data_IF_622237071991
#
_entry.id   IF_622237071991
#
_cell.length_a   1.000
_cell.length_b   1.000
_cell.length_c   1.000
_cell.angle_alpha   90.00
_cell.angle_beta   90.00
_cell.angle_gamma   90.00
#
_symmetry.space_group_name_H-M   'P 1'
#
loop_
_entity.id
_entity.type
_entity.pdbx_description
1 polymer ?
#
# COMPACT_ATOMS: atom_id res chain seq x y z
N UNK A 1 15.77 -34.76 -31.99
CA UNK A 1 15.36 -35.09 -29.97
C UNK A 1 14.89 -34.05 -29.60
N UNK A 2 14.22 -33.17 -29.62
CA UNK A 2 13.73 -31.92 -29.23
C UNK A 2 12.74 -31.88 -28.08
N UNK A 3 13.49 -31.63 -26.86
CA UNK A 3 12.93 -31.55 -25.66
C UNK A 3 11.97 -29.98 -25.16
N UNK A 4 10.66 -30.17 -25.22
CA UNK A 4 10.20 -28.86 -25.04
C UNK A 4 10.19 -28.70 -23.49
N UNK A 5 10.40 -27.25 -23.06
CA UNK A 5 10.71 -26.94 -21.75
C UNK A 5 9.01 -26.17 -21.84
N UNK A 6 8.01 -26.58 -21.02
CA UNK A 6 7.13 -26.44 -20.35
C UNK A 6 6.82 -25.44 -19.40
N UNK A 7 7.08 -23.54 -19.67
CA UNK A 7 6.81 -23.14 -18.93
C UNK A 7 5.61 -22.98 -17.94
N UNK A 8 5.54 -22.95 -16.51
CA UNK A 8 4.26 -23.18 -15.66
C UNK A 8 4.03 -21.58 -15.01
N UNK A 9 2.77 -21.25 -16.02
CA UNK A 9 2.15 -20.06 -15.60
C UNK A 9 1.56 -20.26 -14.22
N UNK A 10 1.82 -19.09 -13.39
CA UNK A 10 1.22 -19.47 -12.03
C UNK A 10 0.07 -18.55 -12.27
N UNK A 11 -1.08 -18.72 -12.24
CA UNK A 11 -2.46 -18.25 -12.92
C UNK A 11 -2.90 -18.02 -11.61
N UNK A 12 -2.48 -16.29 -10.90
CA UNK A 12 -3.52 -15.48 -10.11
C UNK A 12 -4.97 -15.37 -10.04
N UNK A 13 -5.43 -16.24 -9.10
CA UNK A 13 -7.27 -16.10 -9.56
C UNK A 13 -7.53 -14.75 -9.31
N UNK A 14 -8.35 -14.16 -9.96
CA UNK A 14 -8.96 -12.95 -10.25
C UNK A 14 -10.19 -12.97 -9.44
N UNK A 15 -10.31 -12.19 -8.42
CA UNK A 15 -11.51 -11.98 -7.15
C UNK A 15 -12.79 -11.59 -7.79
N UNK A 16 -13.09 -11.40 -8.71
CA UNK A 16 -14.30 -10.36 -9.38
C UNK A 16 -15.23 -11.46 -9.99
N UNK A 17 -15.51 -12.57 -9.85
CA UNK A 17 -16.20 -13.68 -10.37
C UNK A 17 -16.81 -14.64 -9.54
N UNK A 18 -17.99 -13.78 -8.33
CA UNK A 18 -18.93 -14.68 -7.82
C UNK A 18 -19.95 -13.63 -7.09
N UNK A 19 -20.91 -13.44 -8.35
CA UNK A 19 -22.10 -12.70 -8.01
C UNK A 19 -23.53 -12.96 -9.28
N UNK A 20 -23.49 -13.72 -9.50
CA UNK A 20 -24.78 -13.73 -10.56
C UNK A 20 -25.53 -15.66 -10.49
N UNK A 21 -26.51 -15.61 -9.96
CA UNK A 21 -27.53 -16.43 -10.12
C UNK A 21 -27.79 -17.05 -9.00
N UNK A 22 -29.08 -16.81 -8.57
CA UNK A 22 -30.09 -17.38 -8.70
C UNK A 22 -31.41 -16.74 -8.71
N UNK A 23 -32.82 -16.39 -9.45
CA UNK A 23 -33.96 -15.89 -9.29
C UNK A 23 -34.90 -17.38 -8.98
N UNK A 24 -35.38 -17.47 -7.96
CA UNK A 24 -36.93 -18.70 -8.05
C UNK A 24 -37.52 -17.46 -7.26
N UNK A 25 -38.99 -17.62 -7.59
CA UNK A 25 -40.31 -17.13 -7.28
C UNK A 25 -41.06 -18.33 -6.05
N UNK A 26 -41.41 -17.70 -4.75
CA UNK A 26 -42.09 -18.31 -4.11
C UNK A 26 -43.04 -17.60 -3.29
N UNK A 27 -44.62 -17.11 -3.58
CA UNK A 27 -45.31 -16.38 -3.28
C UNK A 27 -45.78 -16.76 -1.62
N UNK A 28 -45.63 -16.34 -0.52
CA UNK A 28 -45.65 -16.52 0.93
C UNK A 28 -45.65 -15.27 1.78
N UNK A 29 -46.99 -14.64 2.02
CA UNK A 29 -47.47 -13.47 2.62
C UNK A 29 -47.16 -14.27 4.63
N UNK A 30 -45.94 -13.89 5.12
CA UNK A 30 -45.80 -13.71 6.29
C UNK A 30 -45.32 -12.55 6.68
N UNK A 31 -45.84 -12.01 7.23
CA UNK A 31 -45.54 -10.51 8.09
C UNK A 31 -44.09 -10.89 9.12
N UNK A 32 -43.19 -10.72 8.53
CA UNK A 32 -41.63 -10.53 9.82
C UNK A 32 -41.95 -8.97 9.94
N UNK A 33 -42.03 -8.95 11.34
CA UNK A 33 -40.89 -8.00 11.93
C UNK A 33 -39.98 -7.16 11.44
N UNK A 34 -39.92 -6.36 10.71
CA UNK A 34 -38.55 -5.92 10.97
C UNK A 34 -37.54 -5.79 11.91
N UNK A 35 -36.47 -7.29 12.73
CA UNK A 35 -35.29 -6.68 13.32
C UNK A 35 -34.61 -5.72 11.78
N UNK A 36 -34.22 -4.90 13.22
CA UNK A 36 -32.98 -3.61 12.26
C UNK A 36 -31.90 -4.51 12.54
N UNK A 37 -31.44 -5.32 11.32
CA UNK A 37 -30.74 -6.04 11.22
C UNK A 37 -28.92 -5.04 11.33
N UNK A 38 -28.28 -4.53 12.59
CA UNK A 38 -27.58 -3.74 12.41
C UNK A 38 -26.35 -3.82 11.46
N UNK A 39 -25.80 -2.93 10.98
CA UNK A 39 -24.71 -3.05 9.60
C UNK A 39 -23.76 -3.66 10.72
N UNK A 40 -23.29 -4.63 10.38
CA UNK A 40 -22.52 -5.55 11.14
C UNK A 40 -21.64 -5.39 10.14
N UNK A 41 -20.48 -4.44 10.44
CA UNK A 41 -19.09 -3.79 9.83
C UNK A 41 -17.94 -5.17 9.64
N UNK A 42 -18.35 -5.60 8.14
CA UNK A 42 -17.49 -6.88 8.24
C UNK A 42 -15.92 -6.01 8.61
N UNK A 43 -15.74 -6.64 9.41
CA UNK A 43 -13.98 -6.41 10.04
C UNK A 43 -13.14 -7.58 8.94
N UNK A 44 -12.26 -6.80 8.41
CA UNK A 44 -11.31 -7.87 7.53
C UNK A 44 -10.82 -8.79 8.53
N UNK A 45 -10.41 -9.75 8.02
CA UNK A 45 -9.49 -10.43 8.73
C UNK A 45 -8.27 -9.84 9.13
N UNK A 46 -7.88 -10.02 10.63
CA UNK A 46 -6.56 -9.95 11.07
C UNK A 46 -5.49 -9.66 9.78
N UNK A 47 -4.31 -8.93 9.20
CA UNK A 47 -3.21 -9.45 8.61
C UNK A 47 -2.36 -10.80 9.39
N UNK A 48 -2.14 -11.45 8.29
CA UNK A 48 -1.16 -12.39 8.79
C UNK A 48 0.50 -11.82 8.90
N UNK A 49 0.63 -11.56 10.66
CA UNK A 49 1.77 -11.48 10.83
C UNK A 49 3.05 -12.34 10.62
N UNK A 50 2.64 -13.23 9.99
CA UNK A 50 3.67 -14.28 9.57
C UNK A 50 5.01 -13.73 8.49
N UNK A 51 3.88 -12.67 7.55
CA UNK A 51 4.78 -12.32 6.17
C UNK A 51 5.46 -11.38 6.40
N UNK A 52 5.56 -11.04 8.16
CA UNK A 52 6.80 -9.88 8.67
C UNK A 52 7.67 -10.71 9.36
N UNK A 53 9.04 -10.26 9.53
CA UNK A 53 10.04 -11.14 10.31
C UNK A 53 9.73 -11.12 11.91
N UNK A 54 9.47 -12.07 12.80
CA UNK A 54 9.10 -12.34 13.77
C UNK A 54 9.58 -10.82 14.91
N UNK A 55 10.86 -11.02 15.05
CA UNK A 55 11.44 -10.41 15.82
C UNK A 55 11.14 -8.89 15.52
N UNK A 56 10.74 -8.29 14.35
CA UNK A 56 10.29 -6.88 14.15
C UNK A 56 8.87 -6.73 14.54
N UNK A 57 7.97 -7.67 14.49
CA UNK A 57 6.98 -8.02 15.15
C UNK A 57 6.56 -7.82 17.12
N UNK A 58 7.57 -8.55 17.52
CA UNK A 58 8.19 -8.50 18.95
C UNK A 58 8.37 -6.92 19.67
N UNK A 59 9.53 -6.34 18.58
CA UNK A 59 10.04 -4.85 19.16
C UNK A 59 8.37 -3.73 18.46
N UNK A 60 7.74 -4.06 17.34
CA UNK A 60 6.56 -3.07 17.36
C UNK A 60 5.31 -3.30 18.25
N UNK A 61 5.55 -4.77 18.81
CA UNK A 61 4.16 -4.80 19.31
C UNK A 61 3.16 -5.39 18.37
N UNK A 62 2.56 -6.59 18.47
CA UNK A 62 1.40 -7.13 17.65
C UNK A 62 0.47 -6.20 17.42
N UNK A 63 -0.24 -5.91 18.79
CA UNK A 63 -1.66 -4.72 19.17
C UNK A 63 -1.20 -3.25 18.51
N UNK A 64 -0.19 -3.09 18.32
CA UNK A 64 0.16 -1.49 17.57
C UNK A 64 0.26 -1.38 15.95
N UNK A 65 0.77 -2.82 15.42
CA UNK A 65 0.52 -3.31 14.29
C UNK A 65 -0.67 -3.40 13.42
N UNK A 66 -1.32 -4.43 14.06
CA UNK A 66 -2.99 -4.71 14.04
C UNK A 66 -3.24 -3.29 14.03
N UNK A 67 -3.64 -2.20 14.74
CA UNK A 67 -4.06 -0.99 14.82
C UNK A 67 -3.46 -0.29 13.82
N UNK A 68 -2.22 -0.38 12.92
CA UNK A 68 -1.71 0.15 11.91
C UNK A 68 -2.18 -0.09 10.63
N UNK A 69 -2.52 -1.29 10.62
CA UNK A 69 -3.23 -1.65 9.66
C UNK A 69 -4.32 -1.52 9.20
N UNK A 70 -5.43 -1.77 10.52
CA UNK A 70 -6.89 -1.47 10.01
C UNK A 70 -6.95 -0.01 9.59
N UNK A 71 -5.68 1.31 10.01
CA UNK A 71 -6.10 2.61 9.13
C UNK A 71 -5.54 2.81 7.96
N UNK A 72 -4.70 1.63 7.42
CA UNK A 72 -4.37 1.53 5.64
C UNK A 72 -5.83 0.74 5.61
N UNK A 73 -6.14 -0.01 5.81
CA UNK A 73 -7.32 -1.01 5.41
C UNK A 73 -8.57 0.48 5.35
N UNK A 74 -8.72 1.30 6.01
CA UNK A 74 -9.63 2.05 6.07
C UNK A 74 -9.87 3.21 4.69
N UNK A 75 -8.28 2.98 4.25
CA UNK A 75 -7.95 4.39 3.19
C UNK A 75 -8.82 3.81 2.09
N UNK A 76 -9.41 2.32 1.14
CA UNK A 76 -9.83 1.74 0.27
C UNK A 76 -9.26 1.34 -0.76
N UNK A 77 -7.51 1.39 -0.35
CA UNK A 77 -6.77 1.47 -1.61
C UNK A 77 -7.20 0.34 -3.00
N UNK A 78 -7.34 0.40 -3.94
CA UNK A 78 -7.26 -0.53 -5.16
C UNK A 78 -5.57 -1.23 -5.33
N UNK A 79 -5.02 -0.31 -5.72
CA UNK A 79 -3.91 -1.06 -6.27
C UNK A 79 -2.77 -0.87 -5.08
N UNK A 80 -2.63 -0.74 -3.72
CA UNK A 80 -1.63 -0.73 -2.58
C UNK A 80 -2.18 -1.55 -1.40
N UNK A 81 -1.59 -2.82 -1.04
CA UNK A 81 -2.01 -4.12 -0.46
C UNK A 81 -0.83 -3.12 1.00
N UNK A 82 -1.70 -2.96 2.37
CA UNK A 82 -1.32 -3.00 3.49
C UNK A 82 -0.10 -3.37 3.60
N UNK A 83 -0.10 -4.27 3.43
CA UNK A 83 0.82 -5.37 4.12
C UNK A 83 2.60 -5.34 3.50
N UNK A 84 2.14 -4.53 2.59
CA UNK A 84 3.25 -3.92 1.53
C UNK A 84 3.93 -2.73 2.35
N UNK A 85 3.41 -2.11 2.90
CA UNK A 85 3.58 -0.75 3.33
C UNK A 85 4.27 -1.57 4.72
N UNK A 86 3.36 -2.31 5.90
CA UNK A 86 4.23 -3.16 6.84
C UNK A 86 5.16 -4.00 6.56
N UNK A 87 5.50 -4.26 5.73
CA UNK A 87 6.50 -5.01 4.93
C UNK A 87 7.77 -3.82 4.71
N UNK A 88 7.82 -2.59 4.44
CA UNK A 88 8.45 -1.53 4.20
C UNK A 88 8.93 -0.89 5.11
N UNK A 89 8.18 -0.88 5.95
CA UNK A 89 8.73 -1.00 7.86
C UNK A 89 9.45 -2.30 8.33
N UNK A 90 9.09 -3.03 8.31
CA UNK A 90 9.77 -4.13 8.63
C UNK A 90 11.29 -4.61 8.09
N UNK A 91 11.54 -3.40 7.66
CA UNK A 91 13.14 -3.90 7.04
C UNK A 91 14.29 -3.06 8.20
N UNK A 92 15.70 -4.06 7.94
CA UNK A 92 16.80 -3.16 8.69
C UNK A 92 17.64 -2.25 7.77
N UNK A 93 18.30 -2.05 8.67
CA UNK A 93 19.77 -1.20 7.77
C UNK A 93 21.34 -1.74 8.99
N UNK A 94 21.57 -2.62 8.77
CA UNK A 94 22.62 -3.67 9.01
C UNK A 94 21.79 -4.12 10.30
N UNK A 95 21.92 -4.06 11.50
CA UNK A 95 21.35 -4.42 12.45
C UNK A 95 20.19 -3.62 13.11
N UNK A 96 20.12 -2.74 12.39
CA UNK A 96 19.05 -1.65 13.21
C UNK A 96 17.85 -2.17 12.27
N UNK A 97 16.79 -2.27 12.91
CA UNK A 97 15.44 -2.29 12.31
C UNK A 97 14.83 -0.95 12.45
N UNK A 98 14.13 -0.69 11.05
CA UNK A 98 13.16 0.16 11.07
C UNK A 98 11.82 0.53 12.24
N UNK A 99 10.86 1.09 12.00
CA UNK A 99 9.80 1.43 13.18
C UNK A 99 8.54 1.38 12.41
N UNK A 100 7.66 1.23 12.97
CA UNK A 100 5.98 1.99 12.97
C UNK A 100 6.54 3.57 12.68
N UNK A 101 5.75 4.28 11.89
CA UNK A 101 5.52 6.05 12.16
C UNK A 101 4.98 6.23 13.52
N UNK A 102 4.98 7.06 14.59
CA UNK A 102 4.20 7.50 15.44
C UNK A 102 2.75 8.04 15.05
N UNK A 103 1.57 7.51 15.60
CA UNK A 103 0.48 7.55 15.28
C UNK A 103 -0.04 9.19 14.51
N UNK A 104 0.65 10.28 15.33
CA UNK A 104 0.08 11.60 15.17
C UNK A 104 0.53 11.37 13.50
N UNK A 105 1.68 10.68 12.95
CA UNK A 105 1.95 11.12 11.49
C UNK A 105 1.42 10.04 10.84
N UNK A 106 -0.02 9.04 11.29
CA UNK A 106 -0.33 8.24 9.64
C UNK A 106 -1.05 8.60 9.12
N UNK A 107 -1.75 10.16 9.64
CA UNK A 107 -2.85 10.93 8.05
C UNK A 107 -1.71 11.50 6.90
N UNK A 108 -0.60 11.92 7.29
CA UNK A 108 0.72 12.16 6.16
C UNK A 108 0.41 11.13 5.40
N UNK A 109 0.63 9.83 6.00
CA UNK A 109 0.89 8.60 4.81
C UNK A 109 -0.38 8.08 3.82
N UNK A 110 -1.51 8.61 4.10
CA UNK A 110 -2.76 8.38 4.29
C UNK A 110 -3.14 9.08 2.58
N UNK A 111 -2.65 10.39 2.38
CA UNK A 111 -2.82 11.47 1.34
C UNK A 111 -1.99 10.83 0.41
N UNK A 112 -0.48 10.24 0.80
CA UNK A 112 0.23 9.71 0.12
C UNK A 112 -0.53 8.36 -0.81
N UNK A 113 -0.94 7.59 -0.15
CA UNK A 113 -1.10 6.51 -0.34
C UNK A 113 -2.12 6.54 -1.45
N UNK A 114 -3.08 7.59 -1.08
CA UNK A 114 -4.45 8.15 -2.25
C UNK A 114 -3.81 8.72 -3.23
N UNK A 115 -2.79 9.71 -3.13
CA UNK A 115 -2.33 9.89 -4.38
C UNK A 115 -1.33 8.49 -5.55
N UNK A 116 -0.58 8.22 -4.97
CA UNK A 116 -0.39 6.24 -5.29
C UNK A 116 -1.03 5.72 -5.75
N UNK A 117 -2.16 5.68 -4.97
CA UNK A 117 -3.35 4.49 -5.84
C UNK A 117 -3.79 5.26 -7.17
N UNK A 118 -3.88 6.75 -7.22
CA UNK A 118 -4.93 7.20 -8.45
C UNK A 118 -3.95 7.22 -9.78
N UNK A 119 -1.91 7.14 -9.34
CA UNK A 119 -0.99 7.02 -10.38
C UNK A 119 -0.87 5.36 -10.46
N UNK A 120 -1.03 4.54 -9.71
CA UNK A 120 -1.68 2.50 -10.45
C UNK A 120 -2.32 2.89 -10.87
N UNK A 121 -3.82 3.47 -10.92
CA UNK A 121 -5.19 3.35 -11.47
C UNK A 121 -4.40 4.17 -12.50
N UNK A 122 -4.11 4.85 -13.35
CA UNK A 122 -3.37 5.49 -14.27
C UNK A 122 -3.17 4.52 -15.38
N UNK A 123 -2.00 3.82 -14.67
CA UNK A 123 -1.08 2.87 -15.70
C UNK A 123 -1.79 1.43 -15.60
N UNK A 124 -3.08 1.09 -15.02
CA UNK A 124 -3.61 -0.40 -14.38
C UNK A 124 -2.64 -1.35 -14.26
N UNK A 125 -2.23 -0.96 -13.43
CA UNK A 125 -1.11 -1.65 -12.72
C UNK A 125 -1.03 -1.64 -10.76
N UNK A 126 -1.19 -2.60 -10.45
CA UNK A 126 -0.85 -2.55 -8.77
C UNK A 126 0.40 -2.17 -8.61
N UNK A 127 0.79 -1.40 -7.38
CA UNK A 127 2.18 -1.37 -6.96
C UNK A 127 2.63 -2.79 -6.16
N UNK A 128 4.32 -3.36 -7.29
CA UNK A 128 4.60 -4.30 -7.08
C UNK A 128 5.43 -4.49 -5.74
N UNK A 129 6.14 -3.44 -5.18
CA UNK A 129 6.70 -3.61 -3.57
C UNK A 129 6.89 -1.70 -3.51
N UNK A 130 6.47 -1.46 -2.59
CA UNK A 130 6.88 -0.53 -1.52
C UNK A 130 8.34 -0.57 -0.97
N UNK A 131 9.15 -0.02 -1.64
CA UNK A 131 10.46 -0.41 -1.71
C UNK A 131 11.00 -0.06 0.15
N UNK A 132 10.22 1.47 0.19
CA UNK A 132 10.44 2.74 1.60
C UNK A 132 9.29 3.11 1.59
N UNK A 133 9.13 3.22 3.01
CA UNK A 133 7.67 4.09 3.57
C UNK A 133 8.36 5.13 4.34
N UNK A 134 7.82 5.29 5.59
CA UNK A 134 8.79 5.89 7.20
C UNK A 134 9.57 5.14 7.21
N UNK A 135 10.85 6.20 7.55
CA UNK A 135 12.14 6.07 8.14
C UNK A 135 11.90 6.16 9.48
N UNK A 136 12.20 6.06 10.14
CA UNK A 136 12.80 6.42 12.05
C UNK A 136 14.07 7.35 11.87
N UNK A 137 14.12 7.75 12.31
CA UNK A 137 15.52 9.21 12.51
C UNK A 137 17.18 7.88 12.63
N UNK A 138 16.88 7.64 13.25
CA UNK A 138 18.17 6.21 13.62
C UNK A 138 18.20 5.46 12.12
N UNK A 139 17.17 4.89 11.76
CA UNK A 139 16.97 3.96 10.25
C UNK A 139 17.76 4.82 9.27
N UNK A 140 16.97 5.99 9.07
CA UNK A 140 17.25 7.02 7.91
C UNK A 140 18.85 7.08 7.76
N UNK A 141 19.53 7.60 9.22
CA UNK A 141 21.13 8.22 8.79
C UNK A 141 21.63 7.29 8.32
N UNK A 142 21.53 5.98 8.50
CA UNK A 142 22.11 4.78 8.00
C UNK A 142 21.75 4.14 6.04
N UNK A 143 20.93 4.76 6.06
CA UNK A 143 20.45 4.67 4.69
C UNK A 143 21.69 5.69 3.76
N UNK A 144 21.77 4.99 2.64
CA UNK A 144 22.92 5.36 1.58
C UNK A 144 21.95 6.68 1.05
N UNK A 145 22.45 7.75 0.73
CA UNK A 145 22.67 8.64 -0.15
C UNK A 145 21.12 9.32 0.99
N UNK A 146 20.40 8.85 1.96
CA UNK A 146 19.55 9.82 2.47
C UNK A 146 19.78 11.56 3.17
N UNK A 147 18.78 11.78 3.19
CA UNK A 147 19.20 13.25 3.53
C UNK A 147 18.62 13.23 4.59
N UNK A 148 19.08 14.48 5.69
CA UNK A 148 18.81 14.58 7.47
C UNK A 148 17.17 15.25 7.05
N UNK A 149 16.88 15.83 6.02
CA UNK A 149 15.40 16.83 5.70
C UNK A 149 14.50 15.44 4.53
N UNK A 150 14.79 14.42 4.96
CA UNK A 150 14.01 13.55 3.76
C UNK A 150 12.29 13.35 4.36
N UNK A 151 11.44 13.31 3.43
CA UNK A 151 10.46 13.10 4.01
C UNK A 151 9.56 12.00 4.19
N UNK A 152 10.39 10.84 4.02
CA UNK A 152 10.23 9.71 4.77
C UNK A 152 10.24 9.82 6.40
N UNK A 153 11.12 10.69 7.22
CA UNK A 153 11.03 11.11 7.96
C UNK A 153 9.91 11.62 8.88
N UNK A 154 8.96 12.44 7.69
CA UNK A 154 7.89 13.15 8.40
C UNK A 154 6.62 12.06 7.53
N UNK A 155 6.75 11.26 7.48
CA UNK A 155 5.64 9.90 6.87
C UNK A 155 5.10 10.54 5.48
N UNK A 156 5.41 11.26 4.81
CA UNK A 156 5.00 12.08 3.36
C UNK A 156 5.14 11.23 2.16
N UNK A 157 6.49 10.43 2.24
CA UNK A 157 6.95 10.01 0.87
C UNK A 157 7.11 8.01 0.79
N UNK A 158 6.90 7.78 -0.59
CA UNK A 158 6.84 6.03 -0.53
C UNK A 158 7.62 6.04 -2.03
N UNK A 159 8.46 4.96 -1.71
CA UNK A 159 9.38 4.53 -2.77
C UNK A 159 8.78 3.24 -3.71
N UNK A 160 8.61 3.46 -4.61
CA UNK A 160 7.59 1.90 -5.27
C UNK A 160 8.27 1.46 -6.41
N UNK A 161 7.89 0.53 -6.69
CA UNK A 161 8.28 -0.53 -7.45
C UNK A 161 7.37 -0.97 -8.26
N UNK A 162 6.86 -0.86 -9.96
CA UNK A 162 5.63 -1.50 -10.42
C UNK A 162 6.34 -2.22 -11.28
N UNK A 163 5.32 -3.20 -12.52
CA UNK A 163 5.52 -3.57 -13.13
C UNK A 163 6.24 -3.08 -14.81
N UNK A 164 5.83 -1.75 -14.93
CA UNK A 164 6.41 -0.76 -15.70
C UNK A 164 7.38 -0.06 -15.37
N UNK A 165 8.03 0.32 -16.57
CA UNK A 165 9.14 1.43 -15.94
C UNK A 165 9.09 2.28 -15.17
N UNK A 166 10.25 2.44 -13.92
CA UNK A 166 10.05 4.26 -13.21
C UNK A 166 9.55 4.82 -14.03
N UNK A 167 9.96 5.20 -15.50
CA UNK A 167 9.98 6.27 -16.28
C UNK A 167 8.49 6.84 -16.74
N UNK A 168 7.81 4.86 -16.91
CA UNK A 168 6.74 5.32 -17.00
C UNK A 168 5.52 6.01 -15.81
N UNK A 169 5.79 5.27 -14.68
CA UNK A 169 5.42 5.73 -13.39
C UNK A 169 4.97 7.03 -13.07
N UNK A 170 6.76 7.58 -13.12
CA UNK A 170 6.70 8.84 -13.16
C UNK A 170 6.09 9.79 -14.33
N UNK A 171 5.85 9.84 -15.48
CA UNK A 171 5.07 10.15 -16.35
C UNK A 171 3.55 9.93 -15.72
N UNK A 172 3.10 8.93 -15.33
CA UNK A 172 1.50 9.34 -14.72
C UNK A 172 1.54 9.95 -13.29
N UNK A 173 2.56 9.93 -12.34
CA UNK A 173 2.47 10.68 -11.23
C UNK A 173 2.69 12.52 -12.34
N UNK A 174 3.20 12.58 -12.60
CA UNK A 174 3.24 14.04 -13.21
C UNK A 174 1.82 14.69 -13.81
N UNK A 175 1.22 13.44 -14.60
CA UNK A 175 -0.30 13.43 -15.13
C UNK A 175 -1.37 13.87 -13.79
N UNK A 176 -0.92 12.79 -12.85
CA UNK A 176 -2.38 12.98 -11.83
C UNK A 176 -1.92 14.05 -11.14
N UNK A 177 -0.73 14.13 -10.74
CA UNK A 177 -0.22 15.64 -9.93
C UNK A 177 -0.68 16.80 -10.79
N UNK A 178 -0.67 16.91 -11.95
CA UNK A 178 -1.45 17.99 -12.99
C UNK A 178 -2.99 18.26 -12.93
N UNK A 179 -3.37 17.29 -12.43
CA UNK A 179 -5.03 17.38 -12.25
C UNK A 179 -5.42 17.77 -11.13
N UNK A 180 -4.42 17.88 -10.17
CA UNK A 180 -4.53 18.59 -8.67
C UNK A 180 -4.76 17.70 -7.91
N UNK A 181 -4.82 15.73 -8.08
CA UNK A 181 -4.79 14.90 -6.86
C UNK A 181 -3.91 15.43 -5.52
N UNK A 182 -3.06 15.62 -6.09
CA UNK A 182 -1.75 16.28 -5.10
C UNK A 182 -0.94 17.22 -5.38
N UNK A 183 -0.19 17.72 -4.47
CA UNK A 183 1.18 18.58 -4.42
C UNK A 183 2.18 17.63 -4.24
N UNK A 184 3.51 17.58 -4.76
CA UNK A 184 4.62 16.83 -3.66
C UNK A 184 5.54 16.64 -5.24
N UNK A 185 6.96 15.74 -4.40
CA UNK A 185 7.60 15.73 -5.15
C UNK A 185 7.34 14.14 -5.87
N UNK A 186 8.18 14.24 -7.11
CA UNK A 186 7.98 12.86 -8.07
C UNK A 186 10.03 13.00 -8.19
N UNK A 187 10.41 11.27 -7.78
CA UNK A 187 11.47 11.24 -7.97
C UNK A 187 12.27 10.15 -8.82
N UNK A 188 12.69 10.50 -9.96
CA UNK A 188 12.78 9.29 -10.94
C UNK A 188 13.84 8.19 -10.61
N UNK A 189 14.10 7.09 -10.11
CA UNK A 189 15.19 6.34 -9.69
C UNK A 189 15.69 5.40 -11.11
N UNK A 190 16.45 4.56 -11.00
CA UNK A 190 16.77 3.60 -12.01
C UNK A 190 16.08 2.39 -11.93
N UNK A 191 15.70 1.91 -10.25
CA UNK A 191 14.75 1.30 -10.08
C UNK A 191 13.79 0.89 -9.65
N UNK A 192 13.13 2.22 -9.28
CA UNK A 192 11.88 2.80 -8.31
C UNK A 192 11.57 4.36 -8.69
N UNK A 193 9.82 4.88 -8.55
CA UNK A 193 10.10 6.07 -8.46
C UNK A 193 9.87 6.57 -6.99
N UNK A 194 10.33 7.60 -5.90
CA UNK A 194 9.91 8.36 -5.52
C UNK A 194 8.52 9.21 -5.79
N UNK A 195 7.23 8.79 -4.99
CA UNK A 195 6.58 10.11 -4.30
C UNK A 195 6.03 10.84 -3.61
N UNK A 196 5.77 12.05 -3.10
CA UNK A 196 5.32 12.69 -1.74
C UNK A 196 4.66 13.65 -2.23
N UNK A 197 3.99 13.99 -1.12
CA UNK A 197 2.68 14.63 -0.77
C UNK A 197 3.39 15.83 0.32
N UNK A 198 4.94 16.45 0.28
CA UNK A 198 5.26 17.72 1.02
C UNK A 198 4.59 19.14 0.68
N UNK A 199 3.25 19.03 -0.12
CA UNK A 199 2.72 20.54 -0.19
C UNK A 199 3.12 21.12 -1.22
N UNK A 200 4.19 21.14 -2.13
CA UNK A 200 4.69 22.14 -3.23
C UNK A 200 5.57 20.76 -4.26
N UNK A 201 5.06 21.14 -5.84
CA UNK A 201 5.75 20.16 -6.39
C UNK A 201 7.31 20.28 -6.89
N UNK A 202 7.80 19.26 -7.11
CA UNK A 202 9.37 18.76 -7.36
C UNK A 202 9.36 17.60 -8.14
N UNK A 203 10.42 17.81 -9.11
CA UNK A 203 10.85 16.88 -10.08
C UNK A 203 12.47 16.61 -9.65
N UNK A 204 13.22 15.06 -10.09
CA UNK A 204 14.42 14.87 -9.92
C UNK A 204 14.56 13.55 -10.38
#
# INVERSE_FOLDING_TARGET
MTVSEAESRIIIPNRRKFLAAAAAAATGLVATTQTSQGFLFRQSPPLDLRLVPKTWVALQGERQIQSYVRFLEELSLKYVDPIQIIQAHAKTQGSLWNTLPPRSMWRSMGGTLKAVDHVAATIDQPVREVASAYRSPAYNRRCSGAKSSSWHLQNFALDLKFQASPGTVARAARSVRAKGVFKGGIGRYPSFVHIDTRGKNADW
#
